data_IF_551135114919
#
_entry.id   IF_551135114919
#
_cell.length_a   1.000
_cell.length_b   1.000
_cell.length_c   1.000
_cell.angle_alpha   90.00
_cell.angle_beta   90.00
_cell.angle_gamma   90.00
#
_symmetry.space_group_name_H-M   'P 1'
#
loop_
_entity.id
_entity.type
_entity.pdbx_description
1 polymer ?
#
# COMPACT_ATOMS: atom_id res chain seq x y z
N UNK A 1 -16.10 -16.88 25.23
CA UNK A 1 -14.88 -16.21 24.16
C UNK A 1 -14.78 -14.87 24.74
N UNK A 2 -13.33 -14.50 24.93
CA UNK A 2 -13.10 -13.02 25.25
C UNK A 2 -11.93 -12.44 23.73
N UNK A 3 -13.17 -11.39 23.20
CA UNK A 3 -12.41 -10.74 22.54
C UNK A 3 -11.78 -9.45 22.71
N UNK A 4 -10.42 -8.95 22.14
CA UNK A 4 -10.16 -7.73 22.36
C UNK A 4 -10.08 -6.53 20.62
N UNK A 5 -10.12 -5.81 21.01
CA UNK A 5 -10.22 -4.99 20.02
C UNK A 5 -9.51 -3.43 20.32
N UNK A 6 -8.70 -2.73 19.28
CA UNK A 6 -7.67 -1.83 19.53
C UNK A 6 -8.05 -0.49 19.98
N UNK A 7 -8.33 0.41 20.67
CA UNK A 7 -8.17 1.94 20.92
C UNK A 7 -8.59 2.72 19.70
N UNK A 8 -7.74 2.37 18.70
CA UNK A 8 -7.39 2.87 17.53
C UNK A 8 -8.01 3.02 16.25
N UNK A 9 -9.34 1.70 16.69
CA UNK A 9 -10.38 1.50 15.93
C UNK A 9 -11.79 2.03 16.59
N UNK A 10 -12.37 2.72 15.96
CA UNK A 10 -13.99 3.18 15.87
C UNK A 10 -14.73 1.92 16.10
N UNK A 11 -14.79 1.12 16.89
CA UNK A 11 -15.76 -0.26 16.71
C UNK A 11 -17.35 0.22 17.40
N UNK A 12 -18.07 0.04 16.79
CA UNK A 12 -19.58 -0.01 17.67
C UNK A 12 -19.82 -1.48 17.92
N UNK A 13 -19.75 -1.70 19.52
CA UNK A 13 -19.74 -2.69 19.87
C UNK A 13 -21.27 -3.45 19.34
N UNK A 14 -22.08 -2.87 19.47
CA UNK A 14 -23.54 -3.21 18.87
C UNK A 14 -23.33 -4.51 17.54
N UNK A 15 -22.52 -4.30 16.73
CA UNK A 15 -22.04 -4.53 15.86
C UNK A 15 -21.91 -6.51 15.89
N UNK A 16 -21.13 -6.43 17.31
CA UNK A 16 -20.78 -7.77 17.57
C UNK A 16 -21.77 -8.31 18.63
N UNK A 17 -22.61 -7.69 19.07
CA UNK A 17 -23.38 -8.21 19.78
C UNK A 17 -24.36 -9.53 18.97
N UNK A 18 -24.50 -10.47 20.00
CA UNK A 18 -25.33 -11.71 19.59
C UNK A 18 -24.05 -13.01 19.56
N UNK A 19 -22.79 -12.63 19.50
CA UNK A 19 -22.22 -13.80 19.38
C UNK A 19 -21.56 -14.22 20.65
N UNK A 20 -21.80 -13.97 21.86
CA UNK A 20 -21.56 -14.64 23.06
C UNK A 20 -20.32 -13.90 23.20
N UNK A 21 -19.52 -13.33 22.88
CA UNK A 21 -18.19 -12.77 23.23
C UNK A 21 -18.42 -11.56 24.00
N UNK A 22 -17.16 -11.59 25.03
CA UNK A 22 -17.61 -10.29 26.22
C UNK A 22 -16.16 -9.16 25.18
N UNK A 23 -16.40 -8.10 24.78
CA UNK A 23 -15.29 -7.90 24.22
C UNK A 23 -14.80 -6.41 25.22
N UNK A 24 -13.50 -6.16 24.90
CA UNK A 24 -12.79 -5.70 25.74
C UNK A 24 -11.89 -5.09 24.80
N UNK A 25 -11.61 -3.24 25.54
CA UNK A 25 -10.60 -2.56 24.42
C UNK A 25 -8.92 -2.83 25.20
N UNK A 26 -8.47 -2.36 24.54
CA UNK A 26 -7.04 -2.44 24.90
C UNK A 26 -6.46 -1.08 23.70
N UNK A 27 -5.30 -0.63 24.59
CA UNK A 27 -4.65 0.29 23.99
C UNK A 27 -3.45 -0.39 23.33
N UNK A 28 -3.46 -0.08 21.95
CA UNK A 28 -2.18 -0.63 20.94
C UNK A 28 -1.13 -0.10 21.24
N UNK A 29 -1.06 0.66 21.93
CA UNK A 29 0.77 1.11 22.76
C UNK A 29 1.15 0.63 23.90
N UNK A 30 0.74 0.33 24.52
CA UNK A 30 1.29 -0.10 26.11
C UNK A 30 0.93 -1.98 25.71
N UNK A 31 1.51 -2.68 26.82
CA UNK A 31 0.96 -4.03 27.00
C UNK A 31 -0.83 -4.27 27.36
N UNK A 32 -0.55 -5.50 27.02
CA UNK A 32 -2.17 -6.37 26.95
C UNK A 32 -2.54 -6.26 28.71
N UNK A 33 -3.27 -5.79 29.35
CA UNK A 33 -3.43 -5.77 30.69
C UNK A 33 -3.63 -7.28 31.32
N UNK A 34 -3.15 -7.36 31.95
CA UNK A 34 -3.31 -8.62 33.11
C UNK A 34 -4.24 -9.39 33.16
N UNK A 35 -5.66 -8.83 33.46
CA UNK A 35 -6.62 -9.35 33.05
C UNK A 35 -7.41 -9.43 31.61
N UNK A 36 -6.69 -9.35 30.79
CA UNK A 36 -7.30 -9.53 29.31
C UNK A 36 -5.73 -10.75 29.28
N UNK A 37 -4.93 -11.54 29.61
CA UNK A 37 -4.03 -12.29 29.12
C UNK A 37 -4.85 -13.43 28.30
N UNK A 38 -6.07 -13.91 29.36
CA UNK A 38 -6.57 -15.24 28.46
C UNK A 38 -7.85 -14.70 27.68
N UNK A 39 -7.81 -13.62 26.28
CA UNK A 39 -8.37 -13.79 25.51
C UNK A 39 -8.02 -14.55 24.54
N UNK A 40 -9.23 -14.77 23.86
CA UNK A 40 -9.52 -16.10 22.42
C UNK A 40 -8.80 -15.88 21.17
N UNK A 41 -9.37 -13.86 20.67
CA UNK A 41 -9.65 -13.53 19.81
C UNK A 41 -8.83 -11.82 20.00
N UNK A 42 -7.90 -11.55 19.06
CA UNK A 42 -7.81 -10.34 18.45
C UNK A 42 -7.72 -9.57 17.80
N UNK A 43 -8.18 -8.29 17.76
CA UNK A 43 -8.56 -7.30 16.55
C UNK A 43 -7.12 -6.59 16.67
N UNK A 44 -6.36 -6.63 15.51
CA UNK A 44 -4.94 -5.78 15.44
C UNK A 44 -5.37 -4.83 14.61
N UNK A 45 -4.91 -3.78 14.81
CA UNK A 45 -4.97 -2.34 13.83
C UNK A 45 -4.18 -1.14 14.59
N UNK A 46 -3.29 -0.94 13.94
CA UNK A 46 -1.95 0.61 14.26
C UNK A 46 -1.50 0.29 15.84
N UNK A 47 -1.66 -0.86 16.08
CA UNK A 47 -0.13 -1.65 17.46
C UNK A 47 0.55 -1.13 17.02
N UNK A 48 2.02 -0.90 18.52
CA UNK A 48 2.99 -0.44 18.18
C UNK A 48 3.83 -1.93 18.08
N UNK A 49 4.76 -2.41 17.71
CA UNK A 49 5.63 -3.66 17.32
C UNK A 49 5.98 -4.01 18.64
N UNK A 50 6.23 -3.01 19.74
CA UNK A 50 6.18 -3.77 21.48
C UNK A 50 4.94 -4.26 21.83
N UNK A 51 3.48 -3.46 21.62
CA UNK A 51 2.06 -3.76 22.09
C UNK A 51 2.18 -5.48 21.15
N UNK A 52 2.52 -5.92 20.07
CA UNK A 52 2.34 -7.03 18.94
C UNK A 52 2.81 -8.04 19.74
N UNK A 53 4.28 -7.73 20.11
CA UNK A 53 5.32 -8.67 20.32
C UNK A 53 5.20 -9.27 22.43
N UNK A 54 4.56 -8.23 22.43
CA UNK A 54 3.55 -8.64 24.40
C UNK A 54 2.37 -9.06 23.75
N UNK A 55 1.63 -9.26 23.24
CA UNK A 55 0.58 -9.79 22.70
C UNK A 55 0.55 -11.17 22.22
N UNK A 56 1.84 -11.54 21.11
CA UNK A 56 2.29 -12.94 20.78
C UNK A 56 2.93 -13.67 22.19
N UNK A 57 3.35 -12.80 22.68
CA UNK A 57 4.55 -13.59 24.38
C UNK A 57 2.99 -13.96 25.55
N UNK A 58 2.36 -13.16 25.33
CA UNK A 58 1.25 -13.10 27.33
C UNK A 58 0.00 -13.92 26.20
N UNK A 59 -0.82 -13.94 25.59
CA UNK A 59 -1.81 -14.14 24.92
C UNK A 59 -1.59 -15.80 24.96
N UNK A 60 -1.43 -16.50 25.41
CA UNK A 60 -1.78 -18.08 25.71
C UNK A 60 -2.73 -18.83 25.10
N UNK A 61 -4.01 -18.11 25.35
CA UNK A 61 -5.18 -18.89 25.11
C UNK A 61 -5.97 -17.92 23.27
N UNK A 62 -5.01 -17.26 22.99
CA UNK A 62 -5.58 -16.69 21.76
C UNK A 62 -5.39 -18.15 20.57
N UNK A 63 -6.47 -17.59 19.96
CA UNK A 63 -6.94 -18.76 18.92
C UNK A 63 -7.11 -18.38 16.95
N UNK A 64 -7.44 -16.90 16.86
CA UNK A 64 -7.39 -15.93 16.10
C UNK A 64 -7.13 -14.82 16.32
N UNK A 65 -6.35 -14.59 15.36
CA UNK A 65 -6.10 -12.81 14.98
C UNK A 65 -6.27 -12.24 13.90
N UNK A 66 -7.24 -11.05 13.89
CA UNK A 66 -7.53 -10.39 12.66
C UNK A 66 -6.78 -9.17 12.20
N UNK A 67 -6.20 -9.22 11.74
CA UNK A 67 -5.49 -7.96 11.66
C UNK A 67 -6.04 -7.10 10.52
N UNK A 68 -6.22 -5.88 10.93
CA UNK A 68 -7.23 -4.82 10.17
C UNK A 68 -6.41 -4.76 8.94
N UNK A 69 -4.52 -4.79 8.97
CA UNK A 69 -3.77 -4.11 7.78
C UNK A 69 -3.92 -5.12 6.38
N UNK A 70 -3.58 -5.08 5.59
CA UNK A 70 -3.94 -5.48 3.89
C UNK A 70 -2.81 -6.74 4.12
N UNK A 71 -1.83 -6.33 4.69
CA UNK A 71 -0.14 -7.61 4.63
C UNK A 71 -0.30 -8.26 6.17
N UNK A 72 0.48 -9.29 5.92
CA UNK A 72 0.33 -9.81 7.52
C UNK A 72 1.78 -9.63 8.10
N UNK A 73 2.53 -8.92 7.71
CA UNK A 73 3.67 -8.36 8.09
C UNK A 73 4.18 -8.46 9.44
N UNK A 74 3.66 -7.47 10.18
CA UNK A 74 3.57 -6.49 11.49
C UNK A 74 3.06 -7.55 12.77
N UNK A 75 2.23 -8.77 12.21
CA UNK A 75 1.35 -10.44 13.29
C UNK A 75 2.64 -10.85 13.22
N UNK A 76 3.30 -11.32 11.75
CA UNK A 76 4.15 -12.69 11.40
C UNK A 76 5.28 -12.00 12.50
N UNK A 77 5.79 -10.76 12.07
CA UNK A 77 7.42 -10.32 12.88
C UNK A 77 6.96 -10.06 14.24
N UNK A 78 6.14 -10.25 14.71
CA UNK A 78 5.66 -10.40 16.30
C UNK A 78 6.23 -11.40 17.13
N UNK A 79 5.78 -12.51 16.14
CA UNK A 79 5.88 -14.04 16.88
C UNK A 79 4.62 -15.27 16.86
N UNK A 80 3.66 -14.50 15.75
CA UNK A 80 2.19 -15.04 15.91
C UNK A 80 2.37 -16.24 15.06
N UNK A 81 2.19 -17.34 14.93
CA UNK A 81 2.76 -18.76 14.17
C UNK A 81 1.28 -19.34 13.53
N UNK A 82 1.15 -18.65 11.96
CA UNK A 82 -0.18 -19.50 11.39
C UNK A 82 -0.54 -21.14 11.88
N UNK A 83 0.84 -21.79 12.25
CA UNK A 83 0.36 -23.00 12.79
C UNK A 83 -0.09 -23.45 13.90
N UNK A 84 -0.14 -22.58 14.58
CA UNK A 84 -0.69 -22.73 15.85
C UNK A 84 -2.38 -21.78 16.74
N UNK A 85 -2.50 -20.70 15.68
CA UNK A 85 -3.24 -19.61 15.59
C UNK A 85 -3.76 -19.31 14.08
N UNK A 86 -5.04 -18.98 13.97
CA UNK A 86 -5.87 -18.61 12.82
C UNK A 86 -5.20 -17.11 13.15
N UNK A 87 -4.97 -16.60 11.87
CA UNK A 87 -4.06 -15.69 11.34
C UNK A 87 -5.12 -14.85 10.19
N UNK A 88 -6.20 -13.71 10.18
CA UNK A 88 -6.43 -13.20 8.87
C UNK A 88 -6.00 -11.87 8.65
N UNK A 89 -6.22 -10.97 7.24
CA UNK A 89 -5.55 -9.97 6.99
C UNK A 89 -6.85 -8.97 6.94
N UNK A 90 -6.88 -7.92 6.90
CA UNK A 90 -7.61 -6.92 6.57
C UNK A 90 -7.77 -6.81 5.04
N UNK A 91 -7.16 -7.62 4.20
CA UNK A 91 -7.22 -7.29 2.55
C UNK A 91 -8.50 -7.05 1.92
N UNK A 92 -8.96 -5.83 0.94
CA UNK A 92 -10.20 -5.17 0.72
C UNK A 92 -10.75 -4.41 1.22
N UNK A 93 -10.02 -4.06 2.81
CA UNK A 93 -10.35 -3.09 3.42
C UNK A 93 -9.85 -1.63 3.07
N UNK A 94 -8.58 -1.37 2.44
CA UNK A 94 -7.75 -0.21 2.16
C UNK A 94 -7.79 -0.04 0.50
N UNK A 95 -8.16 -0.90 -0.26
CA UNK A 95 -8.13 -1.05 -1.79
C UNK A 95 -8.98 0.19 -2.22
N UNK A 96 -9.49 0.80 -2.13
CA UNK A 96 -10.44 1.68 -2.64
C UNK A 96 -9.52 3.69 -2.15
N UNK A 97 -9.10 3.30 -0.73
CA UNK A 97 -8.33 4.60 -0.21
C UNK A 97 -6.64 4.89 -0.89
N UNK A 98 -6.14 3.11 -1.10
CA UNK A 98 -4.92 2.87 -1.95
C UNK A 98 -4.81 3.82 -3.20
N UNK A 99 -6.26 3.12 -4.18
CA UNK A 99 -6.63 3.50 -5.31
C UNK A 99 -6.21 4.89 -5.34
N UNK A 100 -7.36 5.66 -4.42
CA UNK A 100 -7.61 7.31 -4.13
C UNK A 100 -6.07 7.89 -4.32
N UNK A 101 -5.08 7.18 -3.27
CA UNK A 101 -3.96 8.11 -2.94
C UNK A 101 -3.27 8.11 -4.23
N UNK A 102 -2.88 6.91 -4.76
CA UNK A 102 -2.21 6.20 -5.83
C UNK A 102 -3.05 7.36 -6.96
N UNK A 103 -3.83 7.69 -7.57
CA UNK A 103 -4.32 8.48 -8.69
C UNK A 103 -3.84 9.61 -8.04
N UNK A 104 -3.99 10.50 -6.57
CA UNK A 104 -3.56 11.52 -6.25
C UNK A 104 -2.50 11.85 -6.53
N UNK A 105 -1.26 10.84 -6.18
CA UNK A 105 0.34 10.75 -6.42
C UNK A 105 0.86 10.91 -7.91
N UNK A 106 0.11 10.19 -9.07
CA UNK A 106 -0.30 10.90 -10.10
C UNK A 106 -0.29 11.89 -11.00
N UNK A 107 -1.32 12.32 -10.27
CA UNK A 107 -1.69 13.55 -10.69
C UNK A 107 -0.83 15.11 -10.05
N UNK A 108 -0.50 14.44 -8.85
CA UNK A 108 0.51 15.76 -8.34
C UNK A 108 1.74 15.46 -9.30
N UNK A 109 2.62 14.19 -9.75
CA UNK A 109 3.81 14.25 -10.60
C UNK A 109 3.19 14.64 -11.87
N UNK A 110 2.18 14.28 -12.44
CA UNK A 110 2.08 14.74 -13.83
C UNK A 110 2.14 15.84 -14.18
N UNK A 111 1.25 17.11 -12.97
CA UNK A 111 0.80 18.27 -13.18
C UNK A 111 1.89 19.28 -12.48
N UNK A 112 2.63 18.39 -11.82
CA UNK A 112 4.23 19.34 -11.13
C UNK A 112 3.73 19.67 -9.82
N UNK A 113 2.66 19.77 -8.82
CA UNK A 113 2.28 20.05 -8.09
C UNK A 113 2.67 20.71 -7.01
N UNK A 114 4.13 19.12 -6.87
CA UNK A 114 4.70 19.45 -5.97
C UNK A 114 5.65 21.09 -6.17
N UNK A 115 6.00 20.99 -7.38
CA UNK A 115 6.62 22.11 -7.47
C UNK A 115 6.27 23.35 -7.41
N UNK A 116 5.07 23.45 -7.81
CA UNK A 116 4.09 24.63 -7.45
C UNK A 116 3.66 25.13 -6.13
N UNK A 117 4.27 23.54 -5.37
CA UNK A 117 3.84 23.74 -3.83
C UNK A 117 5.17 24.55 -2.88
N UNK A 118 6.20 23.67 -3.70
CA UNK A 118 7.69 24.77 -3.22
C UNK A 118 7.76 26.03 -3.50
N UNK A 119 7.46 26.36 -5.04
CA UNK A 119 7.59 27.83 -5.24
C UNK A 119 6.16 28.83 -4.40
N UNK A 120 4.58 28.08 -4.05
CA UNK A 120 4.49 28.91 -3.02
C UNK A 120 5.27 28.81 -1.70
N UNK A 121 5.61 28.32 -1.11
CA UNK A 121 6.42 28.66 0.05
C UNK A 121 7.50 29.40 0.64
N UNK A 122 7.93 29.31 -0.94
CA UNK A 122 8.79 30.59 -1.71
C UNK A 122 8.44 32.38 -1.40
N UNK A 123 7.06 32.45 -1.93
CA UNK A 123 6.80 33.45 -2.22
C UNK A 123 6.66 33.78 -3.74
N UNK A 124 7.10 33.20 -4.80
CA UNK A 124 7.02 33.19 -5.78
C UNK A 124 5.77 32.31 -6.87
N UNK A 125 5.54 33.00 -7.56
CA UNK A 125 5.03 32.56 -9.01
C UNK A 125 5.78 32.19 -9.66
N UNK A 126 5.49 30.49 -10.15
CA UNK A 126 6.33 29.39 -11.14
C UNK A 126 6.02 30.06 -12.45
N UNK A 127 5.84 30.90 -13.41
CA UNK A 127 5.37 31.11 -14.94
C UNK A 127 5.76 30.28 -15.60
N UNK A 128 6.61 29.36 -15.25
CA UNK A 128 7.50 28.16 -16.60
C UNK A 128 6.45 27.05 -16.29
N UNK A 129 5.80 27.15 -15.38
CA UNK A 129 4.63 26.00 -15.04
C UNK A 129 3.05 26.58 -14.86
N UNK A 130 2.80 27.64 -15.90
CA UNK A 130 1.76 28.47 -16.10
C UNK A 130 1.35 28.30 -17.38
N UNK A 131 0.36 29.57 -17.82
CA UNK A 131 0.00 29.77 -19.42
C UNK A 131 0.14 28.56 -20.13
N UNK A 132 0.19 28.64 -21.05
CA UNK A 132 -0.21 28.09 -22.50
C UNK A 132 0.72 26.88 -22.37
N UNK A 133 -0.48 25.41 -22.29
CA UNK A 133 0.55 23.77 -22.12
C UNK A 133 0.62 23.58 -23.39
N UNK A 134 1.14 22.20 -24.11
CA UNK A 134 1.56 21.81 -24.56
C UNK A 134 0.38 20.61 -24.42
N UNK A 135 0.00 19.97 -25.01
CA UNK A 135 -0.81 18.65 -25.23
C UNK A 135 0.21 17.74 -25.16
N UNK A 136 -0.51 16.37 -25.04
CA UNK A 136 0.92 15.23 -24.53
C UNK A 136 2.36 15.78 -25.52
N UNK A 137 3.29 15.72 -25.50
CA UNK A 137 4.40 16.00 -25.73
C UNK A 137 5.05 14.14 -25.74
N UNK A 138 5.94 13.58 -26.83
CA UNK A 138 6.45 12.61 -26.67
C UNK A 138 7.36 12.77 -26.11
N UNK A 139 7.90 11.61 -25.29
CA UNK A 139 9.00 11.93 -24.09
C UNK A 139 8.73 12.96 -23.01
N UNK A 140 7.47 12.77 -22.13
CA UNK A 140 7.32 13.91 -21.22
C UNK A 140 6.06 12.88 -20.39
N UNK A 141 5.72 13.26 -19.34
CA UNK A 141 4.68 12.99 -18.06
C UNK A 141 3.96 14.07 -17.98
N UNK A 142 3.24 14.57 -18.24
CA UNK A 142 2.57 16.04 -17.87
C UNK A 142 1.42 15.99 -17.96
N UNK A 143 0.62 14.88 -18.27
CA UNK A 143 -1.02 14.41 -18.42
C UNK A 143 -0.96 13.12 -18.40
N UNK A 144 -2.64 12.67 -17.45
CA UNK A 144 -2.75 11.05 -17.70
C UNK A 144 -3.35 10.96 -18.73
N UNK A 145 -3.84 11.67 -19.63
CA UNK A 145 -4.32 11.39 -20.88
C UNK A 145 -3.30 10.80 -22.22
N UNK A 146 -3.87 9.84 -22.86
CA UNK A 146 -2.95 8.92 -23.51
C UNK A 146 -1.32 8.53 -23.11
N UNK A 147 -1.29 8.78 -21.26
CA UNK A 147 -0.57 8.57 -20.94
C UNK A 147 -0.71 6.61 -21.14
N UNK A 148 0.82 6.07 -21.17
CA UNK A 148 1.23 4.63 -20.80
C UNK A 148 1.20 4.16 -19.56
N UNK A 149 0.23 3.73 -18.58
CA UNK A 149 0.34 3.22 -17.54
C UNK A 149 0.74 1.46 -17.18
N UNK A 150 1.96 1.93 -16.84
CA UNK A 150 1.74 -0.02 -16.13
C UNK A 150 1.65 -0.23 -14.73
N UNK A 151 0.77 -0.99 -14.37
CA UNK A 151 0.42 -1.38 -13.02
C UNK A 151 0.85 -2.60 -12.51
N UNK A 152 2.22 -2.83 -12.18
CA UNK A 152 2.91 -4.21 -11.33
C UNK A 152 1.92 -4.21 -10.26
N UNK A 153 1.50 -5.33 -10.00
CA UNK A 153 0.75 -5.89 -8.78
C UNK A 153 -1.01 -6.02 -9.21
N UNK A 154 -1.42 -6.52 -9.78
CA UNK A 154 -2.68 -6.56 -10.80
C UNK A 154 -3.48 -6.90 -9.80
N UNK A 155 -4.01 -6.89 -8.67
CA UNK A 155 -4.69 -6.95 -7.34
C UNK A 155 -6.09 -6.30 -7.13
N UNK A 156 -6.41 -6.78 -5.92
CA UNK A 156 -7.95 -5.61 -5.62
C UNK A 156 -8.03 -4.10 -5.79
N UNK A 157 -6.66 -3.22 -6.07
CA UNK A 157 -6.51 -2.08 -5.36
C UNK A 157 -6.05 -1.64 -7.21
N UNK A 158 -5.76 -2.66 -7.80
CA UNK A 158 -5.54 -2.38 -9.54
C UNK A 158 -6.59 -1.88 -10.04
N UNK A 159 -7.95 -3.37 -10.10
CA UNK A 159 -9.16 -3.08 -10.37
C UNK A 159 -10.05 -1.75 -9.41
N UNK A 160 -9.72 -1.48 -8.37
CA UNK A 160 -10.37 -0.19 -8.33
C UNK A 160 -9.68 1.31 -9.22
N UNK A 161 -8.61 1.69 -9.09
CA UNK A 161 -7.38 2.10 -9.90
C UNK A 161 -7.96 2.80 -11.47
N UNK A 162 -7.90 1.27 -12.42
CA UNK A 162 -8.07 1.30 -13.40
C UNK A 162 -8.45 1.86 -14.41
N UNK A 163 -10.44 1.93 -13.91
CA UNK A 163 -11.34 2.30 -14.00
C UNK A 163 -11.06 4.07 -14.22
N UNK A 164 -10.73 4.74 -12.89
CA UNK A 164 -10.64 6.04 -13.11
C UNK A 164 -9.51 6.57 -13.96
N UNK A 165 -8.41 5.81 -14.06
CA UNK A 165 -7.58 6.33 -15.06
C UNK A 165 -8.07 5.91 -16.54
N UNK A 166 -8.40 5.08 -16.82
CA UNK A 166 -8.94 4.91 -18.33
C UNK A 166 -10.03 5.87 -18.62
N UNK A 167 -10.91 6.42 -17.63
CA UNK A 167 -12.26 7.20 -17.68
C UNK A 167 -10.77 8.83 -17.93
N UNK A 168 -9.73 8.78 -17.10
CA UNK A 168 -9.00 10.04 -17.73
C UNK A 168 -8.11 9.96 -18.86
N UNK A 169 -8.54 8.81 -19.92
CA UNK A 169 -7.67 8.68 -20.86
C UNK A 169 -6.87 8.30 -21.35
N UNK A 170 -5.68 6.92 -20.13
CA UNK A 170 -4.62 6.63 -20.12
C UNK A 170 -5.05 5.75 -20.45
N UNK A 171 -3.55 4.90 -21.55
CA UNK A 171 -3.81 3.22 -21.39
C UNK A 171 -3.57 2.67 -20.70
N UNK A 172 -3.98 1.73 -20.30
CA UNK A 172 -3.44 0.80 -18.55
C UNK A 172 -3.15 -0.12 -19.30
N UNK A 173 -1.65 -0.97 -18.85
CA UNK A 173 -1.22 -2.30 -18.98
C UNK A 173 -0.89 -2.67 -17.54
N UNK A 174 -1.47 -4.02 -17.11
CA UNK A 174 -0.94 -4.73 -15.90
C UNK A 174 0.05 -5.51 -15.81
N UNK A 175 0.96 -5.84 -15.09
CA UNK A 175 1.68 -6.84 -14.71
C UNK A 175 1.22 -7.64 -13.57
N UNK A 176 1.03 -9.17 -13.33
CA UNK A 176 1.26 -9.80 -12.58
C UNK A 176 1.18 -11.30 -12.35
N UNK A 177 1.85 -12.21 -11.76
CA UNK A 177 1.97 -13.48 -11.76
C UNK A 177 1.62 -14.38 -12.94
N UNK A 178 0.49 -14.09 -13.24
CA UNK A 178 -0.89 -14.91 -14.20
C UNK A 178 -0.57 -13.83 -15.31
N UNK A 179 -1.26 -14.05 -16.82
CA UNK A 179 -1.50 -13.16 -17.93
C UNK A 179 -2.82 -13.55 -17.94
N UNK A 180 -3.44 -12.65 -18.59
CA UNK A 180 -5.08 -12.45 -18.74
C UNK A 180 -5.18 -11.62 -19.08
N UNK A 181 -7.25 -11.46 -19.05
CA UNK A 181 -7.53 -10.10 -18.97
C UNK A 181 -8.56 -9.78 -18.03
N UNK A 182 -8.33 -8.45 -16.86
CA UNK A 182 -9.09 -8.86 -16.12
C UNK A 182 -10.04 -7.45 -16.26
N UNK A 183 -10.90 -7.28 -15.74
CA UNK A 183 -11.88 -6.39 -15.94
C UNK A 183 -11.60 -5.14 -17.08
N UNK A 184 -11.24 -5.78 -17.97
CA UNK A 184 -10.99 -5.17 -19.64
C UNK A 184 -9.69 -4.62 -19.33
N UNK A 185 -8.66 -4.93 -19.19
CA UNK A 185 -7.57 -4.30 -18.66
C UNK A 185 -6.42 -5.69 -19.01
N UNK A 186 -5.78 -5.50 -20.10
CA UNK A 186 -4.56 -6.71 -20.58
C UNK A 186 -3.54 -6.82 -19.50
N UNK A 187 -3.14 -7.84 -18.88
CA UNK A 187 -2.46 -7.96 -17.41
C UNK A 187 -1.75 -9.23 -18.11
N UNK A 188 -0.43 -8.61 -18.01
CA UNK A 188 0.75 -10.03 -18.75
C UNK A 188 1.20 -10.20 -17.51
N UNK A 189 2.37 -11.44 -18.18
CA UNK A 189 3.20 -12.08 -17.04
C UNK A 189 4.60 -11.46 -16.60
N UNK A 190 4.95 -11.84 -15.37
CA UNK A 190 6.50 -11.21 -15.43
C UNK A 190 7.71 -11.23 -16.43
N UNK A 191 7.49 -12.11 -17.43
CA UNK A 191 8.51 -12.37 -18.48
C UNK A 191 8.29 -11.16 -19.72
N UNK A 192 7.31 -10.52 -19.44
CA UNK A 192 7.24 -9.63 -20.42
C UNK A 192 7.12 -7.98 -20.20
N UNK A 193 7.70 -8.09 -18.51
CA UNK A 193 8.29 -6.96 -17.79
C UNK A 193 8.89 -5.99 -18.37
N UNK A 194 9.89 -6.36 -19.01
CA UNK A 194 11.49 -5.78 -19.78
C UNK A 194 10.75 -5.13 -20.72
N UNK A 195 10.02 -5.63 -21.44
CA UNK A 195 9.45 -5.12 -23.08
C UNK A 195 8.35 -3.72 -22.37
N UNK A 196 7.56 -4.31 -21.79
CA UNK A 196 6.90 -3.20 -21.37
C UNK A 196 7.24 -1.86 -20.55
N UNK A 197 7.97 -1.89 -19.63
CA UNK A 197 8.72 -0.76 -19.26
C UNK A 197 9.62 0.29 -20.04
N UNK A 198 9.51 -0.42 -21.06
CA UNK A 198 10.63 0.53 -22.16
C UNK A 198 9.62 1.26 -22.53
N UNK A 199 8.12 1.15 -22.60
CA UNK A 199 7.32 1.66 -22.99
C UNK A 199 6.61 2.90 -22.06
N UNK A 200 6.64 2.56 -20.97
CA UNK A 200 6.14 3.00 -19.49
C UNK A 200 6.17 4.62 -19.14
N UNK A 201 5.17 4.83 -19.35
CA UNK A 201 5.27 6.41 -18.64
C UNK A 201 5.26 7.04 -17.44
N UNK A 202 3.98 6.03 -16.77
CA UNK A 202 4.43 5.94 -15.29
C UNK A 202 4.40 4.25 -15.16
N UNK A 203 4.98 3.90 -13.39
CA UNK A 203 4.92 2.62 -13.38
C UNK A 203 4.37 2.63 -11.55
N UNK A 204 3.35 2.07 -11.82
CA UNK A 204 2.46 2.16 -10.35
C UNK A 204 2.70 0.76 -10.01
N UNK A 205 3.46 0.95 -8.86
CA UNK A 205 3.64 -0.75 -7.98
C UNK A 205 2.72 -1.11 -6.57
N UNK A 206 2.20 -1.76 -6.99
CA UNK A 206 1.24 -2.75 -6.02
C UNK A 206 1.31 -3.71 -5.55
N UNK A 207 3.26 -4.40 -5.23
CA UNK A 207 3.04 -5.48 -5.01
C UNK A 207 3.68 -5.55 -3.31
N UNK A 208 3.58 -7.13 -2.83
CA UNK A 208 3.35 -7.54 -1.48
C UNK A 208 4.89 -7.51 -1.68
N UNK A 209 5.03 -7.35 -0.20
CA UNK A 209 6.22 -7.23 0.20
C UNK A 209 6.76 -9.07 1.08
N UNK A 210 7.76 -9.68 -0.05
CA UNK A 210 7.83 -11.11 -0.31
C UNK A 210 9.57 -11.28 -0.27
N UNK A 211 9.90 -12.28 0.27
CA UNK A 211 11.60 -12.47 -0.77
C UNK A 211 11.35 -12.39 -2.63
N UNK A 212 10.72 -12.99 -2.88
CA UNK A 212 10.12 -12.90 -4.63
C UNK A 212 9.91 -11.78 -4.87
N UNK A 213 9.48 -10.58 -4.51
CA UNK A 213 9.14 -9.39 -4.82
C UNK A 213 9.98 -8.23 -4.10
N UNK A 214 11.63 -9.14 -3.37
CA UNK A 214 12.36 -7.93 -2.49
C UNK A 214 13.35 -7.44 -4.12
N UNK A 215 13.61 -6.08 -3.72
CA UNK A 215 14.21 -5.14 -5.14
C UNK A 215 13.66 -5.65 -6.34
N UNK A 216 12.48 -5.86 -6.64
CA UNK A 216 11.59 -6.10 -8.06
C UNK A 216 12.05 -4.95 -9.12
N UNK A 217 11.90 -4.17 -8.61
CA UNK A 217 12.48 -2.64 -9.55
C UNK A 217 14.03 -2.32 -8.86
N UNK A 218 15.12 -2.97 -9.87
CA UNK A 218 16.86 -2.90 -9.37
C UNK A 218 17.27 -1.77 -10.39
N UNK A 219 18.25 -1.63 -10.48
CA UNK A 219 19.08 -1.28 -11.30
C UNK A 219 18.83 -1.35 -12.77
N UNK A 220 18.99 -2.37 -12.98
CA UNK A 220 18.63 -3.05 -14.42
C UNK A 220 16.87 -2.62 -15.21
N UNK A 221 16.43 -2.54 -14.24
CA UNK A 221 14.57 -2.18 -14.64
C UNK A 221 14.62 -0.89 -14.60
N UNK A 222 15.27 -0.18 -13.85
CA UNK A 222 14.91 1.09 -13.90
C UNK A 222 15.91 1.86 -14.96
N UNK A 223 16.62 1.19 -15.48
CA UNK A 223 17.38 1.63 -17.23
C UNK A 223 16.11 1.78 -18.10
N UNK A 224 15.34 0.23 -17.93
CA UNK A 224 14.83 0.29 -19.25
C UNK A 224 12.99 0.99 -19.30
N UNK A 225 13.30 1.57 -18.25
CA UNK A 225 12.25 2.98 -17.94
C UNK A 225 12.82 4.29 -19.09
N UNK A 226 11.77 4.79 -19.58
CA UNK A 226 11.89 6.22 -19.98
C UNK A 226 12.62 7.17 -19.44
N UNK A 227 13.11 8.07 -20.03
CA UNK A 227 13.74 9.40 -19.21
C UNK A 227 13.08 10.38 -18.41
N UNK A 228 11.80 10.14 -19.24
CA UNK A 228 10.14 10.94 -18.34
C UNK A 228 9.48 10.07 -17.73
N UNK A 229 9.37 8.63 -17.49
CA UNK A 229 8.94 8.08 -17.22
C UNK A 229 8.92 7.89 -14.85
N UNK A 230 7.40 7.92 -13.95
CA UNK A 230 7.59 8.08 -13.35
C UNK A 230 7.35 6.90 -12.38
N UNK A 231 7.93 6.69 -11.08
CA UNK A 231 7.74 5.36 -10.50
C UNK A 231 6.76 5.60 -9.25
N UNK A 232 5.75 4.94 -9.44
CA UNK A 232 5.15 5.03 -8.23
C UNK A 232 4.63 4.00 -6.96
N UNK A 233 5.12 4.13 -5.71
CA UNK A 233 5.19 3.05 -5.21
C UNK A 233 3.70 3.24 -4.13
N UNK A 234 3.15 2.07 -3.69
CA UNK A 234 2.09 2.30 -3.05
C UNK A 234 1.59 0.96 -2.03
N UNK A 235 2.71 0.14 -2.68
CA UNK A 235 3.14 -1.37 -2.39
C UNK A 235 3.47 -1.52 -1.27
N UNK A 236 4.69 -2.27 -1.03
CA UNK A 236 6.14 -2.01 0.17
C UNK A 236 7.28 -1.40 -0.48
N UNK A 237 7.73 -0.49 0.15
CA UNK A 237 9.15 -0.14 -0.23
C UNK A 237 10.28 -1.21 -0.37
N UNK A 238 9.92 -2.18 0.22
CA UNK A 238 11.73 -3.66 -0.15
C UNK A 238 11.22 -3.81 -1.47
N UNK A 239 9.99 -3.66 -2.22
CA UNK A 239 10.11 -4.16 -3.82
C UNK A 239 10.99 -3.36 -4.44
N UNK A 240 11.68 -2.10 -3.83
CA UNK A 240 12.50 -1.09 -4.57
C UNK A 240 13.86 -1.21 -4.31
N UNK A 241 15.00 -0.96 -5.30
CA UNK A 241 16.15 -1.03 -4.90
C UNK A 241 16.27 0.71 -4.62
N UNK A 242 16.55 1.38 -3.65
CA UNK A 242 16.26 2.81 -3.06
C UNK A 242 17.68 3.26 -3.37
N UNK A 243 18.67 2.44 -2.89
CA UNK A 243 20.20 2.92 -3.73
C UNK A 243 20.19 3.07 -5.46
N UNK A 244 19.75 2.27 -5.99
CA UNK A 244 19.61 2.09 -7.67
C UNK A 244 18.26 3.34 -7.12
N UNK A 245 17.21 3.52 -7.16
CA UNK A 245 16.34 4.44 -7.32
C UNK A 245 17.08 5.82 -6.94
N UNK A 246 17.58 6.07 -5.86
CA UNK A 246 18.42 7.54 -6.07
C UNK A 246 19.81 8.24 -6.86
N UNK A 247 20.11 6.86 -7.14
CA UNK A 247 21.37 6.80 -7.96
C UNK A 247 20.66 7.25 -9.88
N UNK A 248 19.04 6.50 -9.95
CA UNK A 248 19.13 7.03 -11.22
C UNK A 248 17.72 8.19 -11.14
N UNK A 249 17.63 9.29 -10.33
CA UNK A 249 16.77 10.10 -9.81
C UNK A 249 18.30 11.25 -10.34
N UNK A 250 19.55 11.05 -9.76
CA UNK A 250 20.14 12.00 -9.57
C UNK A 250 21.17 12.15 -10.71
N UNK A 251 21.05 10.95 -12.04
CA UNK A 251 21.35 11.08 -13.02
C UNK A 251 20.67 11.48 -14.04
N UNK A 252 19.01 11.41 -13.73
CA UNK A 252 18.12 11.88 -14.46
C UNK A 252 17.68 10.81 -15.53
N UNK A 253 18.27 9.41 -15.08
CA UNK A 253 17.64 8.24 -15.99
C UNK A 253 15.88 7.94 -15.48
N UNK A 254 15.21 8.57 -15.00
CA UNK A 254 13.68 8.74 -14.81
C UNK A 254 13.27 10.18 -14.63
N UNK A 255 12.09 10.31 -14.86
CA UNK A 255 11.65 11.60 -14.67
C UNK A 255 11.37 12.02 -13.29
N UNK A 256 10.62 11.10 -12.43
CA UNK A 256 10.80 11.33 -11.07
C UNK A 256 9.94 9.81 -10.44
N UNK A 257 9.59 9.67 -8.89
CA UNK A 257 9.19 9.26 -8.31
C UNK A 257 8.31 10.04 -7.48
N UNK A 258 7.38 9.09 -6.47
CA UNK A 258 6.07 9.43 -6.18
C UNK A 258 5.95 8.14 -5.19
N UNK A 259 6.39 8.55 -3.62
CA UNK A 259 6.64 6.97 -2.83
C UNK A 259 5.87 7.13 -1.39
N UNK A 260 4.86 6.13 -1.62
CA UNK A 260 4.14 6.30 0.33
C UNK A 260 4.76 5.21 1.06
N UNK A 261 5.90 4.62 0.68
CA UNK A 261 6.38 3.35 1.46
C UNK A 261 8.17 3.07 0.94
N UNK A 262 8.35 2.60 2.24
CA UNK A 262 9.92 2.69 2.18
C UNK A 262 10.42 1.69 2.92
N UNK A 263 12.12 1.31 2.46
CA UNK A 263 12.42 -0.34 2.59
C UNK A 263 12.53 0.09 4.03
N UNK A 264 12.81 1.09 4.87
CA UNK A 264 13.00 1.41 5.91
C UNK A 264 11.60 2.47 6.45
N UNK A 265 10.76 2.17 7.58
CA UNK A 265 9.73 3.46 8.23
C UNK A 265 9.73 3.30 9.43
N UNK A 266 9.80 4.36 9.67
CA UNK A 266 10.03 5.64 9.34
C UNK A 266 11.21 5.71 8.18
N UNK A 267 10.73 6.44 7.89
CA UNK A 267 12.02 7.37 6.48
C UNK A 267 13.04 7.69 7.65
N UNK A 268 14.06 7.21 7.62
CA UNK A 268 15.10 8.32 8.26
C UNK A 268 15.30 9.34 7.75
N UNK A 269 16.14 10.56 8.50
CA UNK A 269 15.89 11.77 8.34
C UNK A 269 16.98 12.39 7.25
N UNK A 270 18.02 11.20 7.52
CA UNK A 270 19.33 11.58 6.57
C UNK A 270 19.05 10.82 4.57
N UNK A 271 17.56 10.42 4.65
CA UNK A 271 17.66 9.55 3.38
C UNK A 271 17.77 10.55 2.57
N UNK A 272 18.45 10.25 1.19
CA UNK A 272 18.42 11.45 0.17
C UNK A 272 17.23 12.02 -0.41
N UNK A 273 16.64 10.60 -0.70
CA UNK A 273 14.80 10.97 -1.20
C UNK A 273 14.36 12.46 -0.21
N UNK A 274 14.41 13.06 0.19
CA UNK A 274 14.13 13.82 1.49
C UNK A 274 14.53 15.54 0.01
N UNK A 275 15.62 15.37 -0.46
CA UNK A 275 16.44 16.14 -1.00
C UNK A 275 15.94 16.47 -2.23
N UNK A 276 15.80 15.49 -3.00
CA UNK A 276 15.17 15.55 -4.35
C UNK A 276 13.90 16.24 -4.92
N UNK A 277 14.32 16.91 -6.00
CA UNK A 277 12.75 17.92 -6.51
C UNK A 277 11.92 17.02 -6.96
N UNK A 278 12.57 15.90 -7.89
CA UNK A 278 11.14 15.28 -8.57
C UNK A 278 11.14 13.83 -7.97
N UNK A 279 10.81 14.25 -6.33
CA UNK A 279 10.53 12.92 -6.03
C UNK A 279 9.26 13.76 -4.78
N UNK A 280 7.88 12.78 -4.41
CA UNK A 280 6.56 13.32 -3.63
C UNK A 280 6.81 12.38 -2.93
N UNK A 281 6.66 12.49 -1.60
CA UNK A 281 6.48 11.40 -0.42
C UNK A 281 5.69 11.69 0.36
N UNK A 282 5.29 10.58 0.78
CA UNK A 282 3.98 10.32 1.62
C UNK A 282 4.09 9.45 2.99
N UNK A 283 3.89 8.86 4.35
CA UNK A 283 4.19 8.52 5.36
C UNK A 283 3.33 6.99 5.36
N UNK A 284 3.13 6.71 4.25
CA UNK A 284 2.12 5.48 4.41
C UNK A 284 1.53 5.25 4.87
N UNK A 285 0.61 6.56 4.04
CA UNK A 285 -0.34 7.12 4.50
C UNK A 285 -1.92 6.82 3.38
N UNK A 286 -1.58 6.02 2.12
CA UNK A 286 -2.37 5.45 1.25
C UNK A 286 -3.75 4.45 1.77
N UNK A 287 -3.62 4.03 3.44
CA UNK A 287 -4.48 2.61 3.51
C UNK A 287 -4.76 3.22 4.78
N UNK A 288 -4.53 4.12 5.71
CA UNK A 288 -4.90 4.64 6.25
C UNK A 288 -6.30 4.44 7.27
N UNK A 289 -7.38 4.23 6.04
CA UNK A 289 -8.63 3.94 6.92
C UNK A 289 -9.11 2.18 6.24
N UNK A 290 -9.31 1.35 7.21
CA UNK A 290 -9.97 -0.03 6.88
C UNK A 290 -11.79 0.04 6.97
N UNK A 291 -11.85 0.42 5.39
CA UNK A 291 -13.29 0.79 5.19
C UNK A 291 -14.20 -0.80 5.30
N UNK A 292 -15.13 -0.92 6.29
CA UNK A 292 -15.76 -1.85 6.12
C UNK A 292 -14.90 -3.28 7.06
N UNK A 293 -14.76 -2.70 8.01
CA UNK A 293 -13.83 -3.43 8.97
C UNK A 293 -14.57 -4.19 10.12
N UNK A 294 -15.30 -3.53 10.50
CA UNK A 294 -16.73 -4.03 11.14
C UNK A 294 -17.74 -5.49 10.35
N UNK A 295 -17.76 -5.26 9.35
CA UNK A 295 -18.43 -5.91 8.54
C UNK A 295 -17.59 -7.56 8.62
N UNK A 296 -16.25 -6.99 8.07
CA UNK A 296 -15.42 -8.31 7.86
C UNK A 296 -15.09 -8.81 9.12
N UNK A 297 -14.92 -8.13 10.28
CA UNK A 297 -14.71 -9.00 11.81
C UNK A 297 -15.99 -9.25 12.02
N UNK A 298 -17.15 -8.93 11.77
CA UNK A 298 -18.39 -9.63 11.81
C UNK A 298 -18.69 -10.96 11.61
N UNK A 299 -18.37 -11.13 10.44
CA UNK A 299 -18.25 -12.22 9.31
C UNK A 299 -17.60 -13.80 9.61
N UNK A 300 -15.74 -13.10 9.90
CA UNK A 300 -14.96 -13.94 10.22
C UNK A 300 -15.51 -14.51 11.82
N UNK A 301 -16.28 -13.51 12.62
CA UNK A 301 -16.09 -13.63 13.73
C UNK A 301 -17.53 -15.13 13.76
N UNK A 302 -18.92 -14.85 13.08
CA UNK A 302 -19.33 -16.10 12.29
C UNK A 302 -18.96 -17.35 11.82
N UNK A 303 -18.14 -17.02 11.63
CA UNK A 303 -16.92 -18.33 10.52
C UNK A 303 -16.43 -19.16 11.60
N UNK A 304 -15.85 -18.47 12.08
CA UNK A 304 -14.98 -18.92 13.70
C UNK A 304 -15.91 -19.85 14.53
N UNK A 305 -16.56 -19.13 14.85
CA UNK A 305 -17.64 -20.18 16.19
C UNK A 305 -18.73 -21.29 15.27
N UNK A 306 -18.85 -21.21 13.88
CA UNK A 306 -19.23 -22.17 13.17
C UNK A 306 -17.80 -22.70 12.93
N UNK A 307 -16.82 -22.91 13.30
CA UNK A 307 -15.69 -23.63 12.36
C UNK A 307 -15.54 -24.16 11.01
N UNK A 308 -16.01 -22.55 10.44
CA UNK A 308 -15.63 -22.66 8.96
C UNK A 308 -14.15 -21.84 8.62
N UNK A 309 -14.18 -22.09 7.53
CA UNK A 309 -12.62 -21.08 7.00
C UNK A 309 -13.14 -19.91 6.70
N UNK A 310 -12.17 -19.14 7.04
CA UNK A 310 -12.02 -17.36 7.95
C UNK A 310 -12.06 -16.52 6.61
N UNK A 311 -12.37 -15.58 6.20
CA UNK A 311 -12.02 -14.58 5.12
C UNK A 311 -10.74 -13.81 5.30
N UNK A 312 -9.79 -14.29 3.78
CA UNK A 312 -8.78 -13.53 4.64
C UNK A 312 -7.63 -14.41 5.68
N UNK A 313 -7.62 -15.84 5.34
CA UNK A 313 -6.77 -16.47 5.98
C UNK A 313 -5.38 -16.63 5.16
N UNK A 314 -4.31 -16.89 6.25
CA UNK A 314 -2.94 -17.11 5.48
C UNK A 314 -2.69 -18.59 5.48
#
# INVERSE_FOLDING_TARGET
MKLLYPTSLKLDPKLLEGFGASLQSYNVKEKIPEEHTDAEVLIAWCNSPNNLKDAASRLKNLKWIQSLAAGPNDVLNAGFDPKTIAITTGSGLHDQTVAEHTLGLLLVSARKFHLMRDSQMQGKWPGSLGGPQPDKEPGTFNTLSEARITVWGFGNIAKQLTPWLRALGADVKGIARSAGVRDGVQVYSEDNLSEILKETDALVMILPGSDSTKNALNAERLKLLPKHAWVVNVGRGTCIDEDALNSALDNGEIGGAALDVFATEPLPESSPLYKQKNVVLSPHAAGGRPRGAEGLIAENLRRFLAKQELKNAL
#
